data_IF_753677565869
#
_entry.id   IF_753677565869
#
_cell.length_a   1.000
_cell.length_b   1.000
_cell.length_c   1.000
_cell.angle_alpha   90.00
_cell.angle_beta   90.00
_cell.angle_gamma   90.00
#
_symmetry.space_group_name_H-M   'P 1'
#
loop_
_entity.id
_entity.type
_entity.pdbx_description
1 polymer ?
#
# COMPACT_ATOMS: atom_id res chain seq x y z
N UNK A 1 -12.88 27.78 -9.30
CA UNK A 1 -11.63 27.38 -8.79
C UNK A 1 -11.44 26.02 -9.14
N UNK A 2 -11.37 25.24 -10.62
CA UNK A 2 -11.22 23.91 -10.92
C UNK A 2 -10.29 23.24 -9.81
N UNK A 3 -10.72 22.43 -8.60
CA UNK A 3 -10.00 21.90 -8.02
C UNK A 3 -9.73 20.12 -8.89
N UNK A 4 -8.15 20.49 -9.38
CA UNK A 4 -7.32 19.52 -10.17
C UNK A 4 -7.65 18.25 -9.20
N UNK A 5 -8.28 17.42 -10.01
CA UNK A 5 -8.68 16.42 -9.55
C UNK A 5 -7.14 15.38 -9.82
N UNK A 6 -6.52 15.01 -9.18
CA UNK A 6 -5.05 14.18 -9.13
C UNK A 6 -5.44 12.57 -9.74
N UNK A 7 -4.87 12.27 -10.99
CA UNK A 7 -4.92 11.43 -12.11
C UNK A 7 -5.15 10.22 -11.28
N UNK A 8 -6.42 9.61 -11.37
CA UNK A 8 -6.20 8.06 -10.68
C UNK A 8 -5.47 6.88 -11.33
N UNK A 9 -4.52 7.08 -11.92
CA UNK A 9 -3.22 6.42 -12.31
C UNK A 9 -2.22 5.63 -11.98
N UNK A 10 -2.37 4.95 -10.82
CA UNK A 10 -1.48 4.39 -10.02
C UNK A 10 -1.85 2.98 -10.69
N UNK A 11 -0.24 2.37 -10.98
CA UNK A 11 -0.41 1.55 -11.79
C UNK A 11 -0.42 0.26 -10.83
N UNK A 12 -0.44 -1.01 -11.20
CA UNK A 12 -0.73 -2.19 -11.01
C UNK A 12 0.67 -2.20 -9.85
N UNK A 13 0.19 -2.24 -8.79
CA UNK A 13 1.02 -2.62 -7.35
C UNK A 13 1.47 -1.23 -6.55
N UNK A 14 0.91 0.16 -6.86
CA UNK A 14 1.23 1.29 -6.34
C UNK A 14 0.54 1.04 -4.55
N UNK A 15 1.62 0.66 -4.03
CA UNK A 15 0.89 1.04 -2.71
C UNK A 15 2.29 1.41 -1.71
N UNK A 16 2.44 3.10 -1.44
CA UNK A 16 3.19 3.41 -0.62
C UNK A 16 2.71 3.61 0.74
N UNK A 17 3.59 3.23 1.79
CA UNK A 17 3.05 3.59 3.25
C UNK A 17 1.91 4.84 3.23
N UNK A 18 1.18 4.69 4.23
CA UNK A 18 0.19 6.11 4.30
C UNK A 18 0.94 7.12 4.41
N UNK A 19 0.22 8.24 4.30
CA UNK A 19 0.91 9.71 4.72
C UNK A 19 1.00 10.00 6.59
N UNK A 20 1.88 10.18 7.21
CA UNK A 20 2.29 10.72 8.37
C UNK A 20 1.13 11.60 8.89
N UNK A 21 0.36 11.90 9.05
CA UNK A 21 -1.20 12.85 8.81
C UNK A 21 -2.59 12.35 9.86
N UNK A 22 -2.54 13.43 10.44
CA UNK A 22 -4.03 12.65 11.28
C UNK A 22 -5.09 12.85 10.63
N UNK A 23 -5.73 13.17 9.29
CA UNK A 23 -6.31 12.80 8.26
C UNK A 23 -5.76 11.65 7.31
N UNK A 24 -4.95 11.27 7.48
CA UNK A 24 -4.41 9.77 6.93
C UNK A 24 -5.05 8.52 6.60
N UNK A 25 -5.16 8.04 5.95
CA UNK A 25 -6.02 6.64 5.96
C UNK A 25 -5.20 5.38 4.77
N UNK A 26 -6.13 4.10 5.21
CA UNK A 26 -5.49 3.17 4.21
C UNK A 26 -7.32 2.98 3.86
N UNK A 27 -7.35 2.68 2.56
CA UNK A 27 -8.58 1.94 1.99
C UNK A 27 -8.50 0.26 2.02
N UNK A 28 -9.89 -0.14 1.97
CA UNK A 28 -9.77 -1.72 2.13
C UNK A 28 -8.94 -2.11 0.79
N UNK A 29 -8.42 -1.63 -0.10
CA UNK A 29 -7.66 -2.17 -1.30
C UNK A 29 -5.84 -1.66 -0.86
N UNK A 30 -5.75 -1.20 0.46
CA UNK A 30 -4.00 -0.44 1.01
C UNK A 30 -4.15 0.78 0.47
N UNK A 31 -4.50 1.30 -0.29
CA UNK A 31 -4.44 2.69 -1.04
C UNK A 31 -3.90 3.53 0.02
N UNK A 32 -3.33 4.57 0.27
CA UNK A 32 -3.17 5.72 0.71
C UNK A 32 -4.72 6.95 0.46
N UNK A 33 -4.95 7.18 1.92
CA UNK A 33 -6.61 8.22 1.15
C UNK A 33 -6.28 9.47 2.47
N UNK A 34 -6.76 10.62 2.13
CA UNK A 34 -6.99 11.33 3.10
C UNK A 34 -8.57 11.53 3.27
N UNK A 35 -8.89 11.29 4.42
CA UNK A 35 -9.94 11.47 5.33
C UNK A 35 -10.44 12.51 5.30
N UNK A 36 -9.77 13.89 4.75
CA UNK A 36 -10.25 15.11 5.04
C UNK A 36 -10.44 15.64 3.58
N UNK A 37 -10.62 15.35 2.48
CA UNK A 37 -10.83 15.38 1.30
C UNK A 37 -11.42 13.95 0.44
N UNK A 38 -11.82 13.61 1.49
CA UNK A 38 -12.17 11.94 0.92
C UNK A 38 -11.56 11.29 -0.56
N UNK A 39 -10.62 11.66 -0.59
CA UNK A 39 -9.87 10.61 -1.72
C UNK A 39 -8.37 10.08 -1.69
N UNK A 40 -8.15 9.31 -2.65
CA UNK A 40 -6.82 8.70 -2.92
C UNK A 40 -5.89 9.82 -3.36
N UNK A 41 -4.28 9.41 -2.44
CA UNK A 41 -3.80 10.59 -2.35
C UNK A 41 -1.95 10.19 -2.46
N UNK A 42 -1.53 11.12 -3.19
CA UNK A 42 0.09 10.64 -2.76
C UNK A 42 0.84 10.76 -1.71
N UNK A 43 1.01 10.19 -0.51
CA UNK A 43 1.99 10.65 0.44
C UNK A 43 2.92 11.83 0.39
N UNK A 44 3.82 11.27 -0.80
CA UNK A 44 4.78 12.39 -0.75
C UNK A 44 4.37 13.10 -1.78
N UNK A 45 3.33 14.10 -2.34
CA UNK A 45 2.78 14.97 -3.08
C UNK A 45 2.33 15.73 -2.99
N UNK A 46 0.97 15.02 -2.18
CA UNK A 46 -0.31 15.96 -2.44
C UNK A 46 -0.51 15.74 -0.41
N UNK A 47 -0.13 14.95 0.19
CA UNK A 47 -0.13 14.92 1.84
C UNK A 47 1.15 14.72 2.59
N UNK A 48 1.39 15.88 2.49
CA UNK A 48 2.37 16.57 2.90
C UNK A 48 3.15 18.05 3.25
N UNK A 49 3.72 18.41 3.27
CA UNK A 49 4.20 20.20 3.28
C UNK A 49 3.80 21.04 2.79
N UNK A 50 3.49 20.86 1.24
CA UNK A 50 2.26 21.77 0.70
C UNK A 50 0.70 21.56 0.99
N UNK A 51 0.25 20.53 1.85
CA UNK A 51 -1.33 20.39 1.96
C UNK A 51 -1.29 21.14 3.42
N UNK A 52 -2.93 21.92 3.02
CA UNK A 52 -2.79 23.52 4.02
C UNK A 52 -3.98 22.26 5.16
N UNK A 53 -4.28 21.37 5.19
CA UNK A 53 -4.69 20.28 6.06
C UNK A 53 -3.79 19.44 6.47
N UNK A 54 -2.65 19.50 6.28
CA UNK A 54 -1.81 18.46 6.73
C UNK A 54 -1.26 18.93 8.08
N UNK A 55 -1.89 18.03 8.82
CA UNK A 55 -1.46 17.86 10.47
C UNK A 55 -0.53 16.55 10.80
N UNK A 56 0.44 16.86 11.36
CA UNK A 56 1.33 15.61 11.15
C UNK A 56 0.96 14.72 12.62
N UNK A 57 1.11 13.22 12.55
CA UNK A 57 0.15 12.12 13.19
C UNK A 57 1.06 11.19 12.76
N UNK A 58 1.27 9.97 13.69
CA UNK A 58 1.61 8.59 13.86
C UNK A 58 1.50 8.17 12.49
N UNK A 59 1.80 6.92 11.69
CA UNK A 59 1.04 6.66 10.26
C UNK A 59 0.34 5.14 10.82
N UNK A 60 -1.06 5.80 10.65
CA UNK A 60 -1.87 4.28 10.38
C UNK A 60 -1.27 3.22 10.05
N UNK A 61 -1.47 1.82 10.62
CA UNK A 61 -0.80 0.55 9.64
C UNK A 61 -1.49 0.15 8.71
N UNK A 62 -0.78 -0.21 7.74
CA UNK A 62 -1.06 -0.76 6.64
C UNK A 62 -0.58 -1.95 6.69
N UNK A 63 -2.06 -3.35 6.63
CA UNK A 63 -2.12 -4.67 6.61
C UNK A 63 -1.82 -5.25 5.48
N UNK A 64 -0.37 -4.71 4.81
CA UNK A 64 -0.38 -5.43 3.88
C UNK A 64 0.10 -6.79 3.50
N UNK A 65 0.47 -7.78 4.10
CA UNK A 65 0.83 -8.85 4.77
C UNK A 65 -0.90 -9.07 4.42
N UNK A 66 -1.69 -9.30 5.21
CA UNK A 66 -3.22 -9.72 5.04
C UNK A 66 -3.54 -9.19 3.72
N UNK A 67 -4.01 -7.80 3.19
CA UNK A 67 -4.47 -7.53 1.79
C UNK A 67 -3.84 -8.76 0.79
N UNK A 68 -2.19 -9.33 1.03
CA UNK A 68 -1.80 -10.18 -0.29
C UNK A 68 -1.89 -11.80 -0.10
N UNK A 69 -2.47 -11.63 1.65
CA UNK A 69 -2.85 -13.28 1.78
C UNK A 69 -4.32 -13.38 1.30
N UNK A 70 -5.04 -12.35 1.34
CA UNK A 70 -6.33 -12.48 0.96
C UNK A 70 -7.02 -12.69 -0.41
N UNK A 71 -5.66 -12.25 -1.15
CA UNK A 71 -5.78 -11.94 -2.82
C UNK A 71 -5.07 -12.95 -3.40
N UNK A 72 -4.25 -13.46 -2.90
CA UNK A 72 -3.71 -14.33 -3.65
C UNK A 72 -4.07 -15.87 -3.71
N UNK A 73 -3.95 -17.00 -3.86
CA UNK A 73 -3.85 -18.51 -3.47
C UNK A 73 -2.71 -18.97 -3.24
N UNK A 74 -1.76 -18.08 -2.92
CA UNK A 74 -0.30 -18.50 -2.92
C UNK A 74 -0.62 -17.93 -1.04
N UNK A 75 0.17 -19.17 -0.63
CA UNK A 75 0.60 -19.32 1.19
C UNK A 75 2.08 -19.40 1.36
N UNK A 76 2.41 -18.39 2.30
CA UNK A 76 3.90 -17.90 2.04
C UNK A 76 4.60 -19.08 3.18
N UNK A 77 3.85 -19.65 3.87
CA UNK A 77 4.13 -20.61 4.83
C UNK A 77 3.28 -22.15 4.67
N UNK A 78 3.45 -22.53 3.48
CA UNK A 78 2.57 -23.97 3.30
C UNK A 78 2.64 -24.94 4.17
N UNK A 79 1.93 -25.57 5.17
CA UNK A 79 1.60 -26.71 6.04
C UNK A 79 2.58 -27.65 4.96
N UNK A 80 3.63 -28.34 5.71
CA UNK A 80 4.60 -28.75 5.43
C UNK A 80 5.93 -29.12 5.61
N UNK A 81 6.79 -29.88 5.46
CA UNK A 81 8.45 -29.48 5.36
C UNK A 81 8.59 -29.94 4.36
N UNK A 82 7.78 -30.57 3.43
CA UNK A 82 8.53 -30.62 1.64
C UNK A 82 9.13 -29.88 1.03
N UNK A 83 10.32 -30.45 0.06
CA UNK A 83 11.66 -30.53 0.11
C UNK A 83 11.29 -28.57 -0.80
N UNK A 84 12.21 -27.77 -0.15
CA UNK A 84 11.83 -26.20 -0.83
C UNK A 84 12.74 -26.60 -2.00
N UNK A 85 12.67 -27.04 -3.00
CA UNK A 85 13.55 -27.28 -4.14
C UNK A 85 13.27 -26.21 -4.88
N UNK A 86 14.20 -25.34 -5.60
CA UNK A 86 14.55 -24.80 -6.64
C UNK A 86 14.24 -25.53 -8.15
N UNK A 87 13.05 -25.38 -8.78
CA UNK A 87 13.28 -26.68 -10.49
C UNK A 87 14.56 -25.74 -11.06
N UNK A 88 15.08 -26.88 -11.74
CA UNK A 88 16.53 -25.98 -12.62
C UNK A 88 17.97 -26.68 -11.80
N UNK A 89 17.93 -26.40 -10.49
CA UNK A 89 18.55 -26.59 -9.91
C UNK A 89 20.00 -27.57 -10.12
N UNK A 90 18.96 -28.75 -9.90
CA UNK A 90 19.43 -30.16 -9.66
C UNK A 90 21.00 -30.42 -10.57
N UNK A 91 20.89 -29.49 -11.74
CA UNK A 91 22.10 -30.12 -12.77
C UNK A 91 23.37 -29.67 -12.33
N UNK A 92 23.31 -28.19 -10.64
CA UNK A 92 24.87 -27.94 -10.29
C UNK A 92 25.31 -28.08 -9.19
N UNK A 93 24.42 -28.96 -8.57
CA UNK A 93 24.56 -29.51 -6.98
C UNK A 93 25.10 -31.03 -7.49
#
# INVERSE_FOLDING_TARGET
MQSKKPSENYGKGWRPDPPACAHGETTADGRPRCAHFDRVVDPGRECGGGCPAFEAADRPAAERDGLRDERTAWVAAPEGDGPRRQSGLSRYL
#
